data_IF_255470573036
#
_entry.id   IF_255470573036
#
_cell.length_a   1.000
_cell.length_b   1.000
_cell.length_c   1.000
_cell.angle_alpha   90.00
_cell.angle_beta   90.00
_cell.angle_gamma   90.00
#
_symmetry.space_group_name_H-M   'P 1'
#
loop_
_entity.id
_entity.type
_entity.pdbx_description
1 polymer ?
#
# COMPACT_ATOMS: atom_id res chain seq x y z
N UNK A 1 -3.88 -25.67 -0.31
CA UNK A 1 -3.17 -24.99 -0.73
C UNK A 1 -3.30 -23.66 -0.79
N UNK A 2 -2.57 -23.01 0.82
CA UNK A 2 -3.18 -21.72 1.19
C UNK A 2 -3.03 -20.34 0.18
N UNK A 3 -1.80 -20.60 -1.27
CA UNK A 3 -2.11 -19.87 -2.44
C UNK A 3 -2.55 -20.06 -3.64
N UNK A 4 -3.11 -20.94 -3.53
CA UNK A 4 -4.47 -20.96 -4.41
C UNK A 4 -5.54 -20.08 -4.29
N UNK A 5 -5.72 -20.28 -3.04
CA UNK A 5 -6.80 -19.51 -2.46
C UNK A 5 -6.77 -18.15 -2.67
N UNK A 6 -5.46 -17.36 -2.35
CA UNK A 6 -4.98 -16.13 -2.07
C UNK A 6 -4.92 -15.56 -3.57
N UNK A 7 -4.46 -16.64 -4.67
CA UNK A 7 -4.71 -15.72 -6.25
C UNK A 7 -6.12 -16.13 -6.47
N UNK A 8 -7.04 -16.53 -5.95
CA UNK A 8 -8.38 -16.33 -6.92
C UNK A 8 -9.10 -15.20 -5.84
N UNK A 9 -8.99 -15.09 -4.65
CA UNK A 9 -9.59 -13.87 -3.78
C UNK A 9 -8.83 -12.52 -4.76
N UNK A 10 -7.59 -12.53 -5.26
CA UNK A 10 -7.17 -11.42 -5.97
C UNK A 10 -7.76 -11.24 -7.19
N UNK A 11 -8.26 -12.33 -8.00
CA UNK A 11 -8.47 -12.81 -8.84
C UNK A 11 -10.14 -12.25 -9.09
N UNK A 12 -10.66 -12.70 -8.05
CA UNK A 12 -11.83 -12.04 -7.97
C UNK A 12 -12.39 -10.37 -7.57
N UNK A 13 -11.50 -9.98 -6.64
CA UNK A 13 -11.48 -8.91 -6.74
C UNK A 13 -10.44 -7.65 -7.45
N UNK A 14 -10.34 -8.05 -8.45
CA UNK A 14 -9.99 -7.38 -9.59
C UNK A 14 -11.00 -7.40 -10.46
N UNK A 15 -11.48 -8.96 -10.74
CA UNK A 15 -13.46 -8.99 -11.44
C UNK A 15 -14.14 -7.40 -10.64
N UNK A 16 -14.48 -7.65 -9.11
CA UNK A 16 -15.28 -6.73 -8.92
C UNK A 16 -15.10 -5.24 -8.91
N UNK A 17 -14.05 -5.00 -8.77
CA UNK A 17 -13.32 -3.46 -9.01
C UNK A 17 -13.32 -3.14 -10.14
N UNK A 18 -13.31 -4.09 -11.51
CA UNK A 18 -13.33 -3.77 -13.00
C UNK A 18 -14.78 -3.16 -12.98
N UNK A 19 -15.82 -4.20 -12.71
CA UNK A 19 -17.49 -4.27 -12.78
C UNK A 19 -17.83 -2.87 -12.21
N UNK A 20 -17.12 -2.39 -11.07
CA UNK A 20 -17.63 -1.06 -10.22
C UNK A 20 -17.44 -0.17 -10.80
N UNK A 21 -15.78 -0.05 -11.59
CA UNK A 21 -15.54 1.04 -11.93
C UNK A 21 -16.38 1.28 -13.44
N UNK A 22 -16.72 -0.08 -14.15
CA UNK A 22 -17.16 0.64 -15.28
C UNK A 22 -18.75 0.63 -15.20
N UNK A 23 -19.49 0.49 -14.04
CA UNK A 23 -20.90 0.96 -13.61
C UNK A 23 -20.86 2.36 -12.73
N UNK A 24 -19.60 3.07 -12.44
CA UNK A 24 -19.25 4.32 -11.70
C UNK A 24 -19.88 4.37 -10.19
N UNK A 25 -19.31 2.75 -9.78
CA UNK A 25 -19.48 2.66 -7.94
C UNK A 25 -18.56 2.03 -7.80
N UNK A 26 -17.23 2.56 -8.37
CA UNK A 26 -16.37 2.35 -7.57
C UNK A 26 -16.15 3.65 -6.09
N UNK A 27 -16.09 2.90 -5.22
CA UNK A 27 -15.53 4.05 -4.25
C UNK A 27 -14.48 3.11 -3.45
N UNK A 28 -13.48 4.13 -2.77
CA UNK A 28 -11.71 3.98 -2.69
C UNK A 28 -11.97 2.64 -1.04
N UNK A 29 -13.49 3.73 -0.12
CA UNK A 29 -13.79 3.32 0.77
C UNK A 29 -14.65 1.98 0.77
N UNK A 30 -15.16 1.44 -0.17
CA UNK A 30 -15.95 -0.11 -0.50
C UNK A 30 -14.56 -1.17 -0.33
N UNK A 31 -13.59 -0.46 -0.85
CA UNK A 31 -12.78 -1.58 -1.33
C UNK A 31 -11.32 -1.91 -0.09
N UNK A 32 -11.33 -0.34 0.46
CA UNK A 32 -9.97 0.06 1.27
C UNK A 32 -11.19 -0.01 2.78
N UNK A 33 -12.28 -0.91 2.92
CA UNK A 33 -13.42 -0.74 4.09
C UNK A 33 -12.52 -0.94 5.53
N UNK A 34 -10.98 -1.49 5.65
CA UNK A 34 -10.55 -1.95 6.41
C UNK A 34 -9.23 -1.02 6.65
N UNK A 35 -8.67 -0.24 6.00
CA UNK A 35 -7.53 0.94 5.92
C UNK A 35 -6.71 -0.07 5.13
N UNK A 36 -5.67 0.60 4.43
CA UNK A 36 -4.02 0.15 4.46
C UNK A 36 -3.80 -1.29 4.74
N UNK A 37 -3.91 -1.93 4.22
CA UNK A 37 -3.00 -3.66 4.94
C UNK A 37 -1.83 -3.53 6.38
N UNK A 38 -1.76 -3.80 7.14
CA UNK A 38 -0.67 -3.13 8.14
C UNK A 38 0.39 -4.45 7.42
N UNK A 39 1.97 -4.53 7.62
CA UNK A 39 2.43 -5.40 7.69
C UNK A 39 4.23 -4.34 8.06
N UNK A 40 4.77 -5.49 8.98
CA UNK A 40 5.92 -5.47 9.64
C UNK A 40 5.39 -3.99 10.66
N UNK A 41 6.73 -3.16 10.61
CA UNK A 41 7.03 -2.47 12.38
C UNK A 41 6.64 -1.09 11.21
N UNK A 42 6.08 -0.51 9.88
CA UNK A 42 6.26 0.34 9.32
C UNK A 42 4.72 0.22 8.54
N UNK A 43 4.49 -0.54 7.80
CA UNK A 43 3.53 -0.64 6.30
C UNK A 43 2.03 -0.45 7.52
N UNK A 44 1.77 0.71 7.36
CA UNK A 44 0.08 0.94 7.88
C UNK A 44 -0.07 2.16 8.34
N UNK A 45 -1.64 2.63 8.53
CA UNK A 45 -1.60 4.19 8.97
C UNK A 45 -1.17 3.78 10.86
N UNK A 46 -0.52 4.20 11.35
CA UNK A 46 -0.14 4.68 12.92
C UNK A 46 1.20 3.80 13.10
N UNK A 47 1.05 2.93 11.80
CA UNK A 47 2.53 2.39 12.16
C UNK A 47 3.56 3.28 12.13
N UNK A 48 4.76 3.31 12.60
CA UNK A 48 5.77 4.01 12.59
C UNK A 48 7.15 3.38 13.17
N UNK A 49 7.20 2.07 14.02
CA UNK A 49 8.24 1.73 14.09
C UNK A 49 8.54 1.89 15.60
N UNK A 50 7.66 1.94 16.62
CA UNK A 50 7.57 3.12 17.42
C UNK A 50 8.66 4.19 17.67
N UNK A 51 8.35 5.31 16.98
CA UNK A 51 8.63 6.38 16.74
C UNK A 51 10.32 6.23 16.01
N UNK A 52 10.69 5.24 15.46
CA UNK A 52 11.57 4.33 13.90
C UNK A 52 12.89 3.96 15.09
N UNK A 53 12.48 2.98 16.55
CA UNK A 53 13.09 2.28 17.27
C UNK A 53 13.37 0.85 16.80
N UNK A 54 12.27 0.23 16.19
CA UNK A 54 12.34 -1.13 15.65
C UNK A 54 13.26 -1.37 13.79
N UNK A 55 13.08 -2.24 14.03
CA UNK A 55 14.48 -2.89 13.32
C UNK A 55 13.20 -3.15 11.85
N UNK A 56 13.60 -2.75 10.52
CA UNK A 56 12.98 -3.37 9.47
C UNK A 56 13.03 -4.83 9.34
N UNK A 57 11.38 -5.05 8.98
CA UNK A 57 11.36 -6.35 9.20
C UNK A 57 11.94 -7.01 7.58
N UNK A 58 11.12 -7.29 6.61
CA UNK A 58 11.54 -6.88 5.06
C UNK A 58 11.94 -5.53 4.73
N UNK A 59 12.00 -6.00 3.25
CA UNK A 59 12.36 -5.57 2.36
C UNK A 59 10.96 -4.62 1.63
N UNK A 60 9.69 -4.40 2.02
CA UNK A 60 8.85 -3.97 2.02
C UNK A 60 8.32 -2.79 3.10
N UNK A 61 8.37 -3.30 4.62
CA UNK A 61 8.74 -2.62 5.90
C UNK A 61 9.41 -2.19 5.73
N UNK A 62 11.09 -1.80 4.70
CA UNK A 62 12.10 -0.91 4.36
C UNK A 62 11.26 0.02 3.56
N UNK A 63 10.77 0.01 2.58
CA UNK A 63 9.99 0.63 1.68
C UNK A 63 9.03 1.66 2.37
N UNK A 64 7.82 1.17 3.65
CA UNK A 64 7.09 2.08 4.15
C UNK A 64 8.05 2.62 5.52
N UNK A 65 9.49 2.51 6.05
CA UNK A 65 9.95 2.87 6.95
C UNK A 65 10.44 4.31 6.66
N UNK A 66 10.60 4.08 4.72
CA UNK A 66 11.50 5.30 4.15
C UNK A 66 10.17 6.41 3.88
N UNK A 67 8.89 5.76 3.78
CA UNK A 67 8.17 6.51 3.57
C UNK A 67 7.48 7.62 4.63
N UNK A 68 7.82 6.68 6.05
CA UNK A 68 6.93 7.25 6.94
C UNK A 68 8.29 8.57 7.41
N UNK A 69 9.52 8.06 6.89
CA UNK A 69 10.26 9.30 7.28
C UNK A 69 10.20 10.62 6.01
N UNK A 70 10.04 10.31 5.23
CA UNK A 70 9.91 11.38 4.14
C UNK A 70 8.38 12.00 5.12
N UNK A 71 7.04 11.64 5.15
CA UNK A 71 5.81 12.21 5.44
C UNK A 71 5.59 13.32 6.16
N UNK A 72 5.17 14.09 5.69
CA UNK A 72 4.99 15.68 6.50
C UNK A 72 3.91 15.74 6.80
N UNK A 73 3.56 15.16 8.08
CA UNK A 73 2.07 15.22 9.11
C UNK A 73 1.73 17.31 9.09
N UNK A 74 0.36 17.08 9.17
CA UNK A 74 -0.25 18.20 9.11
C UNK A 74 0.31 19.21 7.85
N UNK A 75 0.71 18.79 7.25
CA UNK A 75 0.98 19.74 5.78
C UNK A 75 -0.30 19.75 5.25
N UNK A 76 -0.13 21.12 4.16
CA UNK A 76 -1.43 20.66 3.02
C UNK A 76 -1.52 19.60 2.11
N UNK A 77 -2.54 20.02 0.95
CA UNK A 77 -2.81 18.86 -0.28
C UNK A 77 -1.41 19.33 -1.21
N UNK A 78 -0.94 17.82 -1.67
CA UNK A 78 0.57 18.05 -2.09
C UNK A 78 1.72 17.42 -1.57
N UNK A 79 1.19 17.95 -0.53
CA UNK A 79 3.04 17.89 0.64
C UNK A 79 3.72 16.27 0.76
N UNK A 80 2.72 15.75 0.04
CA UNK A 80 3.33 14.33 0.37
C UNK A 80 3.71 13.08 -0.69
N UNK A 81 3.02 13.80 -2.13
CA UNK A 81 3.32 13.13 -3.20
C UNK A 81 4.36 12.59 -3.88
N UNK A 82 5.89 13.32 -3.43
CA UNK A 82 7.05 12.64 -4.11
C UNK A 82 7.31 11.54 -2.78
N UNK A 83 6.61 11.25 -1.65
CA UNK A 83 6.69 10.32 -0.44
C UNK A 83 6.03 9.32 -1.46
N UNK A 84 4.75 9.37 -1.75
CA UNK A 84 3.96 8.51 -2.01
C UNK A 84 4.49 7.93 -3.36
N UNK A 85 4.97 8.61 -4.59
CA UNK A 85 5.53 8.41 -5.30
C UNK A 85 7.04 7.02 -5.09
N UNK A 86 7.31 7.99 -4.14
CA UNK A 86 8.93 6.85 -3.90
C UNK A 86 8.67 5.98 -3.25
N UNK A 87 7.34 5.41 -2.58
CA UNK A 87 7.25 4.19 -1.64
C UNK A 87 6.77 3.47 -3.24
N UNK A 88 5.99 3.92 -3.99
CA UNK A 88 5.21 3.76 -5.36
C UNK A 88 6.71 2.69 -6.18
N UNK A 89 7.77 3.44 -6.07
CA UNK A 89 8.67 3.21 -7.08
C UNK A 89 9.95 2.12 -6.61
N UNK A 90 9.63 1.99 -5.03
CA UNK A 90 10.41 1.66 -4.09
C UNK A 90 10.01 -0.25 -4.45
N UNK A 91 8.70 0.01 -3.94
CA UNK A 91 7.77 -1.19 -4.53
C UNK A 91 8.39 -2.15 -6.03
N UNK A 92 8.05 -0.80 -6.93
CA UNK A 92 8.12 -1.70 -8.19
C UNK A 92 9.67 -2.38 -8.42
N UNK A 93 10.67 -1.55 -7.95
CA UNK A 93 12.16 -1.32 -8.41
C UNK A 93 12.47 -2.77 -7.41
N UNK A 94 11.95 -2.95 -6.48
CA UNK A 94 12.11 -4.43 -5.36
C UNK A 94 11.47 -5.42 -5.06
N UNK A 95 10.68 -5.00 -6.19
CA UNK A 95 9.32 -6.20 -5.85
C UNK A 95 9.82 -7.85 -5.95
N UNK A 96 11.17 -8.00 -6.29
CA UNK A 96 11.49 -9.39 -6.51
C UNK A 96 12.03 -9.61 -5.57
N UNK A 97 12.22 -9.04 -4.53
CA UNK A 97 12.68 -9.46 -3.28
C UNK A 97 12.04 -9.35 -2.18
N UNK A 98 10.67 -8.74 -2.50
CA UNK A 98 9.40 -8.38 -1.26
C UNK A 98 9.27 -10.43 -1.19
N UNK A 99 9.15 -10.46 0.35
CA UNK A 99 8.54 -12.21 0.45
C UNK A 99 7.03 -11.98 0.24
N UNK A 100 7.18 -13.29 -0.77
CA UNK A 100 6.02 -14.02 -1.26
C UNK A 100 4.95 -13.45 -0.08
N UNK A 101 4.55 -13.59 1.12
CA UNK A 101 3.79 -13.38 1.98
C UNK A 101 3.23 -11.67 2.27
N UNK A 102 4.07 -11.12 1.94
CA UNK A 102 3.96 -9.49 1.86
C UNK A 102 3.37 -9.18 0.48
N UNK A 103 3.71 -9.53 -0.82
CA UNK A 103 3.51 -9.12 -2.04
C UNK A 103 2.31 -8.59 -2.60
N UNK A 104 0.86 -9.00 -1.54
CA UNK A 104 -0.55 -8.89 -1.20
C UNK A 104 -0.66 -7.03 -1.09
N UNK A 105 0.05 -7.46 -0.26
CA UNK A 105 0.56 -5.67 0.95
C UNK A 105 1.18 -5.00 -0.05
N UNK A 106 2.02 -4.82 -0.99
CA UNK A 106 3.10 -4.54 -1.66
C UNK A 106 2.09 -3.98 -3.10
N UNK A 107 0.93 -4.56 -3.18
CA UNK A 107 0.31 -4.58 -4.42
C UNK A 107 -0.90 -3.70 -3.94
N UNK A 108 -1.38 -4.30 -3.07
CA UNK A 108 -2.42 -2.74 -2.22
C UNK A 108 -2.07 -1.45 -1.74
N UNK A 109 -1.00 -1.68 -1.21
CA UNK A 109 -0.53 -0.05 -1.44
C UNK A 109 0.39 0.87 -2.86
N UNK A 110 0.53 0.00 -3.46
CA UNK A 110 0.70 0.38 -4.91
C UNK A 110 -0.39 0.89 -5.76
N UNK A 111 -1.37 0.21 -5.40
CA UNK A 111 -2.96 0.56 -5.95
C UNK A 111 -3.54 1.75 -5.37
N UNK A 112 -3.43 1.72 -3.87
CA UNK A 112 -4.16 2.71 -3.25
C UNK A 112 -2.78 4.11 -3.60
N UNK A 113 -2.07 4.31 -3.54
CA UNK A 113 -0.82 5.31 -4.08
C UNK A 113 -1.25 5.79 -5.77
N UNK A 114 -1.23 4.89 -5.95
CA UNK A 114 -1.72 5.87 -8.00
C UNK A 114 -3.28 5.72 -7.92
N UNK A 115 -4.12 5.55 -6.93
CA UNK A 115 -5.34 5.83 -7.29
C UNK A 115 -6.04 6.98 -6.24
N UNK A 116 -5.72 6.66 -5.32
CA UNK A 116 -6.10 7.80 -3.85
C UNK A 116 -5.02 8.70 -4.01
N UNK A 117 -4.21 8.19 -2.86
CA UNK A 117 -2.99 8.98 -2.80
C UNK A 117 -2.45 9.68 -3.82
N UNK A 118 -2.85 9.52 -5.24
CA UNK A 118 -2.70 10.83 -6.15
C UNK A 118 -4.10 11.70 -5.94
N UNK A 119 -5.21 11.60 -5.49
CA UNK A 119 -5.53 12.79 -5.54
C UNK A 119 -5.40 13.61 -4.75
N UNK A 120 -5.20 15.24 -5.15
CA UNK A 120 -4.40 16.37 -4.71
C UNK A 120 -2.85 16.37 -4.87
N UNK A 121 -2.55 14.73 -5.72
CA UNK A 121 -1.19 15.00 -6.46
C UNK A 121 -1.96 15.07 -8.24
#
# INVERSE_FOLDING_TARGET
>A
DKQAKDVIDMGLLVETISEDYSSNTFTPAKYFKAGLPVHGNYCGPGYNGEGFTLPVVDVLDQGCQNHDRCYKWGAGIGANCECNRQLVDFIKVNRRWIPESALWVADAIRVYFETIGAIGC
#
